data_IF_677666818402
#
_entry.id   IF_677666818402
#
_cell.length_a   1.000
_cell.length_b   1.000
_cell.length_c   1.000
_cell.angle_alpha   90.00
_cell.angle_beta   90.00
_cell.angle_gamma   90.00
#
_symmetry.space_group_name_H-M   'P 1'
#
loop_
_entity.id
_entity.type
_entity.pdbx_description
1 polymer ?
#
# COMPACT_ATOMS: atom_id res chain seq x y z
N UNK A 1 -11.93 -1.16 -4.10
CA UNK A 1 -12.66 -0.62 -3.25
C UNK A 1 -11.56 -0.78 -2.16
N UNK A 2 -10.11 -0.73 -2.08
CA UNK A 2 -9.95 -1.87 -0.69
C UNK A 2 -9.03 -0.48 0.35
N UNK A 3 -8.33 0.11 -0.15
CA UNK A 3 -7.72 0.99 0.33
C UNK A 3 -8.38 2.82 0.30
N UNK A 4 -8.63 3.17 1.71
CA UNK A 4 -9.23 4.81 2.05
C UNK A 4 -8.20 5.62 1.36
N UNK A 5 -9.10 7.03 0.96
CA UNK A 5 -8.11 7.77 0.14
C UNK A 5 -7.02 8.40 1.40
N UNK A 6 -7.31 8.68 2.74
CA UNK A 6 -6.42 8.95 3.62
C UNK A 6 -4.97 8.15 3.23
N UNK A 7 -5.19 6.42 3.31
CA UNK A 7 -3.80 5.72 2.85
C UNK A 7 -3.24 5.77 1.42
N UNK A 8 -4.31 6.27 0.64
CA UNK A 8 -3.99 6.97 -1.01
C UNK A 8 -2.64 7.64 -0.55
N UNK A 9 -3.14 8.93 0.03
CA UNK A 9 -2.76 10.28 0.41
C UNK A 9 -1.47 10.05 0.86
N UNK A 10 -0.81 8.83 1.95
CA UNK A 10 0.09 8.62 2.60
C UNK A 10 1.10 8.00 2.37
N UNK A 11 0.68 7.09 1.14
CA UNK A 11 1.28 6.21 0.55
C UNK A 11 1.96 7.40 -0.89
N UNK A 12 1.09 7.93 -1.09
CA UNK A 12 1.42 9.25 -2.77
C UNK A 12 2.64 10.25 -2.16
N UNK A 13 2.73 10.81 -0.43
CA UNK A 13 3.67 11.55 -0.12
C UNK A 13 5.03 11.10 0.65
N UNK A 14 4.81 10.08 1.20
CA UNK A 14 5.47 8.98 1.39
C UNK A 14 6.66 8.28 0.40
N UNK A 15 5.84 7.77 -0.48
CA UNK A 15 6.41 7.11 -1.57
C UNK A 15 7.65 6.05 -1.41
N UNK A 16 6.70 4.96 -0.01
CA UNK A 16 7.85 4.05 0.24
C UNK A 16 7.98 3.38 -1.02
N UNK A 17 9.86 2.71 -0.85
CA UNK A 17 10.52 2.22 -1.78
C UNK A 17 10.02 0.58 -1.95
N UNK A 18 9.17 -0.23 -0.59
CA UNK A 18 8.83 -1.42 -0.68
C UNK A 18 8.03 -1.41 0.31
N UNK A 19 7.01 -2.71 0.20
CA UNK A 19 6.07 -3.32 1.17
C UNK A 19 6.56 -3.15 3.02
N UNK A 20 7.95 -3.26 3.05
CA UNK A 20 8.26 -2.87 4.55
C UNK A 20 8.58 -1.58 5.00
N UNK A 21 8.83 -0.72 3.92
CA UNK A 21 8.57 0.43 4.49
C UNK A 21 7.56 1.29 4.67
N UNK A 22 6.12 1.02 3.63
CA UNK A 22 4.67 1.05 4.02
C UNK A 22 3.71 0.24 5.53
N UNK A 23 4.66 -0.48 5.30
CA UNK A 23 3.87 -1.52 6.53
C UNK A 23 4.32 -0.18 8.24
N UNK A 24 5.26 0.19 8.17
CA UNK A 24 5.66 1.25 9.16
C UNK A 24 5.20 2.34 9.17
N UNK A 25 4.45 2.74 8.44
CA UNK A 25 3.82 3.99 7.93
C UNK A 25 3.05 4.01 9.00
N UNK A 26 1.88 5.21 9.86
CA UNK A 26 1.45 5.12 11.07
C UNK A 26 -0.39 5.43 10.25
N UNK A 27 -1.07 4.18 10.87
CA UNK A 27 -2.18 3.64 10.20
C UNK A 27 -2.46 2.81 9.22
N UNK A 28 -1.31 2.23 8.45
CA UNK A 28 -1.54 1.27 7.22
C UNK A 28 -1.47 -0.12 7.87
N UNK A 29 -2.77 -0.36 8.24
CA UNK A 29 -2.62 -1.81 8.51
C UNK A 29 -2.20 -2.90 7.43
N UNK A 30 -2.19 -4.84 8.51
CA UNK A 30 -2.24 -5.40 7.55
C UNK A 30 -2.74 -5.93 6.50
N UNK A 31 -3.84 -5.89 6.48
CA UNK A 31 -4.77 -6.14 5.52
C UNK A 31 -4.34 -4.72 4.30
N UNK A 32 -4.31 -3.81 4.44
CA UNK A 32 -3.62 -2.46 3.52
C UNK A 32 -2.59 -3.01 2.84
N UNK A 33 -1.92 -3.84 3.33
CA UNK A 33 -0.40 -4.16 2.65
C UNK A 33 -1.15 -5.55 1.52
N UNK A 34 -1.78 -6.31 2.42
CA UNK A 34 -2.11 -7.63 1.63
C UNK A 34 -3.01 -7.13 0.06
N UNK A 35 -3.47 -5.64 0.21
CA UNK A 35 -4.53 -5.11 -1.08
C UNK A 35 -3.63 -4.34 -1.98
N UNK A 36 -2.74 -3.78 -1.46
CA UNK A 36 -1.09 -3.42 -2.35
C UNK A 36 -0.79 -4.87 -2.72
N UNK A 37 -0.22 -5.70 -2.34
CA UNK A 37 0.46 -6.69 -3.16
C UNK A 37 -0.75 -7.44 -4.08
N UNK A 38 -2.10 -7.56 -3.79
CA UNK A 38 -3.27 -7.67 -5.08
C UNK A 38 -3.02 -6.99 -5.87
N UNK A 39 -2.82 -5.55 -5.84
CA UNK A 39 -2.91 -4.44 -6.72
C UNK A 39 -1.66 -4.96 -7.59
N UNK A 40 -0.34 -4.82 -6.90
CA UNK A 40 1.25 -5.37 -7.54
C UNK A 40 1.18 -6.20 -8.75
N UNK A 41 0.53 -7.64 -8.10
CA UNK A 41 0.00 -8.51 -8.94
C UNK A 41 -0.53 -8.36 -10.20
N UNK A 42 -1.60 -7.44 -9.51
CA UNK A 42 -2.65 -7.35 -10.99
C UNK A 42 -2.08 -6.43 -12.05
N UNK A 43 -1.27 -5.81 -11.57
CA UNK A 43 -1.04 -4.48 -12.53
C UNK A 43 0.62 -5.00 -13.09
N UNK A 44 1.11 -5.92 -11.96
CA UNK A 44 1.93 -6.34 -12.88
C UNK A 44 2.53 -7.41 -13.23
N UNK A 45 2.42 -8.35 -14.64
CA UNK A 45 2.47 -9.66 -14.95
C UNK A 45 3.55 -10.02 -14.66
N UNK A 46 3.47 -10.78 -13.20
CA UNK A 46 4.31 -11.41 -12.88
C UNK A 46 3.78 -13.27 -13.16
#
# INVERSE_FOLDING_TARGET
HGLSNELKEKLLVIKPISLGQASRISGITPAAISIIMIYLKKGGSL
#
